data_IF_674856512623
#
_entry.id   IF_674856512623
#
_cell.length_a   1.000
_cell.length_b   1.000
_cell.length_c   1.000
_cell.angle_alpha   90.00
_cell.angle_beta   90.00
_cell.angle_gamma   90.00
#
_symmetry.space_group_name_H-M   'P 1'
#
loop_
_entity.id
_entity.type
_entity.pdbx_description
1 polymer ?
#
# COMPACT_ATOMS: atom_id res chain seq x y z
N UNK A 1 20.94 9.60 -19.58
CA UNK A 1 20.38 8.81 -19.78
C UNK A 1 19.01 8.32 -19.10
N UNK A 2 17.96 7.87 -20.51
CA UNK A 2 16.43 8.09 -20.00
C UNK A 2 15.64 7.33 -19.01
N UNK A 3 15.20 7.70 -17.65
CA UNK A 3 14.62 8.12 -16.60
C UNK A 3 13.63 6.62 -16.83
N UNK A 4 13.89 5.22 -16.20
CA UNK A 4 12.85 4.59 -17.11
C UNK A 4 11.57 4.30 -16.06
N UNK A 5 10.29 4.17 -17.06
CA UNK A 5 9.72 4.23 -16.45
C UNK A 5 9.27 3.82 -15.31
N UNK A 6 9.15 4.21 -14.03
CA UNK A 6 9.11 4.02 -12.56
C UNK A 6 8.14 2.84 -13.08
N UNK A 7 8.04 1.81 -12.97
CA UNK A 7 7.04 0.50 -13.00
C UNK A 7 5.80 0.66 -11.95
N UNK A 8 4.85 0.96 -12.39
CA UNK A 8 3.72 1.57 -11.90
C UNK A 8 3.48 0.46 -10.33
N UNK A 9 3.71 1.16 -9.46
CA UNK A 9 4.29 0.37 -7.97
C UNK A 9 3.01 -0.01 -7.62
N UNK A 10 1.72 0.99 -8.10
CA UNK A 10 0.36 0.59 -7.55
C UNK A 10 -0.33 0.12 -8.24
N UNK A 11 -0.04 -0.46 -9.65
CA UNK A 11 -0.05 -1.62 -10.60
C UNK A 11 0.18 -2.84 -10.08
N UNK A 12 1.53 -3.10 -9.86
CA UNK A 12 2.25 -4.15 -8.90
C UNK A 12 1.71 -4.52 -7.93
N UNK A 13 1.35 -3.71 -6.69
CA UNK A 13 0.69 -3.84 -5.87
C UNK A 13 -0.49 -5.03 -5.58
N UNK A 14 -1.75 -4.05 -6.97
CA UNK A 14 -2.83 -4.73 -6.65
C UNK A 14 -3.02 -6.16 -7.56
N UNK A 15 -2.05 -6.45 -8.27
CA UNK A 15 -1.53 -7.75 -9.11
C UNK A 15 -2.04 -8.79 -8.03
N UNK A 16 -0.23 -8.23 -6.77
CA UNK A 16 0.03 -8.76 -5.72
C UNK A 16 -1.23 -9.76 -4.38
N UNK A 17 -2.25 -8.13 -4.60
CA UNK A 17 -3.27 -8.55 -3.55
C UNK A 17 -4.24 -9.16 -4.09
N UNK A 18 -4.60 -9.20 -5.61
CA UNK A 18 -5.52 -10.38 -6.12
C UNK A 18 -4.99 -11.25 -6.57
N UNK A 19 -3.71 -12.09 -6.79
CA UNK A 19 -2.85 -13.37 -6.65
C UNK A 19 -3.52 -13.61 -5.44
N UNK A 20 -3.15 -12.85 -3.73
CA UNK A 20 -3.52 -13.45 -2.63
C UNK A 20 -4.67 -13.61 -2.33
N UNK A 21 -5.89 -12.62 -2.66
CA UNK A 21 -6.84 -12.99 -2.53
C UNK A 21 -7.59 -14.07 -3.27
N UNK A 22 -7.16 -14.79 -4.38
CA UNK A 22 -7.22 -16.06 -5.49
C UNK A 22 -6.76 -16.90 -4.36
N UNK A 23 -5.22 -16.99 -3.67
CA UNK A 23 -4.79 -18.04 -3.25
C UNK A 23 -5.83 -18.46 -1.61
N UNK A 24 -6.09 -17.41 -0.96
CA UNK A 24 -6.62 -17.33 -0.08
C UNK A 24 -8.38 -17.40 -0.17
N UNK A 25 -8.81 -17.78 -0.78
CA UNK A 25 -10.55 -17.90 -1.76
C UNK A 25 -11.14 -16.40 -0.67
N UNK A 26 -9.97 -15.24 -0.75
CA UNK A 26 -11.19 -13.92 0.10
C UNK A 26 -11.31 -13.44 -0.92
N UNK A 27 -12.54 -12.27 -0.79
CA UNK A 27 -12.75 -11.23 -1.02
C UNK A 27 -11.83 -9.93 -1.18
N UNK A 28 -11.44 -9.83 -2.87
CA UNK A 28 -10.16 -9.26 -2.88
C UNK A 28 -10.39 -7.62 -2.55
N UNK A 29 -11.94 -7.06 -2.97
CA UNK A 29 -12.22 -5.91 -2.30
C UNK A 29 -11.65 -5.55 -0.78
N UNK A 30 -11.99 -6.72 0.22
CA UNK A 30 -11.52 -6.61 1.85
C UNK A 30 -10.50 -6.23 1.76
N UNK A 31 -9.73 -7.10 1.09
CA UNK A 31 -7.92 -7.10 1.14
C UNK A 31 -7.43 -6.20 0.15
N UNK A 32 -8.00 -5.33 -0.67
CA UNK A 32 -7.59 -4.11 -1.03
C UNK A 32 -7.66 -2.50 -0.07
N UNK A 33 -9.23 -3.38 0.25
CA UNK A 33 -9.46 -2.17 1.60
C UNK A 33 -8.38 -1.94 2.75
N UNK A 34 -8.28 -3.25 3.59
CA UNK A 34 -7.63 -3.08 4.26
C UNK A 34 -5.90 -3.01 4.08
N UNK A 35 -5.36 -3.54 3.13
CA UNK A 35 -4.24 -2.70 2.55
C UNK A 35 -4.10 -1.39 2.62
N UNK A 36 -4.97 -0.43 2.28
CA UNK A 36 -5.11 0.46 1.76
C UNK A 36 -5.26 1.54 3.57
N UNK A 37 -6.14 0.82 3.96
CA UNK A 37 -6.61 1.64 5.28
C UNK A 37 -4.90 1.27 6.45
N UNK A 38 -3.92 0.40 6.42
CA UNK A 38 -2.91 0.59 6.79
C UNK A 38 -1.45 0.79 6.23
N UNK A 39 -2.18 1.58 4.81
CA UNK A 39 -0.69 2.36 4.64
C UNK A 39 -1.41 4.01 4.49
N UNK A 40 -2.10 3.86 4.57
CA UNK A 40 -2.68 5.39 5.09
C UNK A 40 -2.65 5.46 6.81
N UNK A 41 -2.84 4.79 7.57
CA UNK A 41 -2.27 4.46 8.83
C UNK A 41 -0.75 4.43 9.05
N UNK A 42 0.29 3.67 7.93
CA UNK A 42 1.29 3.75 8.47
C UNK A 42 2.03 5.45 7.96
N UNK A 43 1.44 5.70 6.35
CA UNK A 43 1.58 6.93 6.32
C UNK A 43 0.78 8.21 7.35
N UNK A 44 0.45 8.22 8.06
CA UNK A 44 0.09 9.19 9.31
C UNK A 44 0.71 9.14 10.42
N UNK A 45 1.28 7.51 10.46
CA UNK A 45 2.56 7.69 11.91
C UNK A 45 3.86 7.53 11.62
N UNK A 46 3.77 8.19 10.30
CA UNK A 46 5.57 8.56 9.57
C UNK A 46 5.12 10.28 9.83
N UNK A 47 4.21 11.06 9.83
CA UNK A 47 4.34 12.25 10.15
C UNK A 47 5.11 12.20 11.55
N UNK A 48 5.93 13.30 11.39
CA UNK A 48 7.12 13.35 12.65
C UNK A 48 5.92 14.56 13.59
N UNK A 49 5.29 13.46 14.36
CA UNK A 49 4.68 14.34 15.69
C UNK A 49 5.69 14.68 16.77
N UNK A 50 7.45 14.14 16.52
CA UNK A 50 8.25 13.88 17.60
C UNK A 50 9.38 14.86 17.61
N UNK A 51 9.14 16.12 17.29
CA UNK A 51 9.78 17.47 17.50
C UNK A 51 9.14 18.70 17.38
N UNK A 52 8.36 18.86 17.93
CA UNK A 52 7.80 20.16 18.56
C UNK A 52 8.20 19.91 19.91
N UNK A 53 8.68 19.66 20.66
CA UNK A 53 10.22 20.42 21.85
C UNK A 53 8.72 20.67 22.66
N UNK A 54 8.64 20.66 23.93
CA UNK A 54 8.57 21.34 25.43
C UNK A 54 8.29 22.30 25.08
#
# INVERSE_FOLDING_TARGET
>A
MAREPRKNVGASVRARLLDRSRAERTDFQILLTRYALERLLYRLSQSPIATASF
#
